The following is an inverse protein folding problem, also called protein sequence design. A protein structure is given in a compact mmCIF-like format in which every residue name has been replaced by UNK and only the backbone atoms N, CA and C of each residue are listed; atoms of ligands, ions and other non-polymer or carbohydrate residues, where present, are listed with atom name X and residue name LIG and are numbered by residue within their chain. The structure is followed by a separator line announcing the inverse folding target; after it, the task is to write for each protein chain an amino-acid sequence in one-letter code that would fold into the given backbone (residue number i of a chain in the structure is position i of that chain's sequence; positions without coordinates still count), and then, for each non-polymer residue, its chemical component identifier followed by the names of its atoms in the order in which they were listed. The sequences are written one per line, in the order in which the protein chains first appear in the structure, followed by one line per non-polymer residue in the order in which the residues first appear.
data_IF_474221218185
#
_entry.id   IF_474221218185
#
_cell.length_a   1.000
_cell.length_b   1.000
_cell.length_c   1.000
_cell.angle_alpha   90.00
_cell.angle_beta   90.00
_cell.angle_gamma   90.00
#
_symmetry.space_group_name_H-M   'P 1'
#
loop_
_entity.id
_entity.type
_entity.pdbx_description
1 polymer ?
#
# COMPACT_ATOMS: atom_id res chain seq x y z
N UNK A 1 -19.37 28.82 -13.14
CA UNK A 1 -18.56 28.09 -12.09
C UNK A 1 -17.75 26.81 -13.02
N UNK A 2 -16.48 27.23 -13.41
CA UNK A 2 -15.95 26.43 -14.34
C UNK A 2 -15.26 25.50 -13.63
N UNK A 3 -15.35 24.06 -13.79
CA UNK A 3 -14.98 23.49 -12.77
C UNK A 3 -14.06 22.56 -13.67
N UNK A 4 -14.12 22.57 -15.19
CA UNK A 4 -13.69 21.27 -16.80
C UNK A 4 -12.59 21.98 -16.56
N UNK A 5 -11.06 22.73 -15.72
CA UNK A 5 -10.24 23.15 -16.63
C UNK A 5 -8.62 22.83 -15.33
N UNK A 6 -8.72 21.89 -14.82
CA UNK A 6 -7.57 21.79 -14.52
C UNK A 6 -7.12 20.97 -15.83
N UNK A 7 -5.82 21.07 -16.44
CA UNK A 7 -5.55 19.80 -17.38
C UNK A 7 -4.83 18.90 -16.48
N UNK A 8 -6.18 17.44 -17.05
CA UNK A 8 -5.37 16.18 -16.70
C UNK A 8 -4.20 16.37 -16.87
N UNK A 9 -2.65 15.88 -15.17
CA UNK A 9 -1.79 15.72 -15.44
C UNK A 9 -1.68 14.61 -16.52
N UNK A 10 -0.81 13.99 -17.21
CA UNK A 10 -0.82 13.06 -18.51
C UNK A 10 -0.48 11.95 -17.44
N UNK A 11 -0.09 12.20 -16.40
CA UNK A 11 0.80 11.00 -15.22
C UNK A 11 0.03 10.51 -14.42
N UNK A 12 -1.46 11.69 -14.40
CA UNK A 12 -2.63 11.04 -13.74
C UNK A 12 -3.74 10.45 -14.39
N UNK A 13 -3.53 10.16 -15.62
CA UNK A 13 -4.87 9.56 -16.27
C UNK A 13 -5.02 8.10 -15.52
N UNK A 14 -5.88 7.40 -16.20
CA UNK A 14 -6.74 6.47 -16.00
C UNK A 14 -5.41 5.24 -16.26
N UNK A 15 -5.17 5.21 -17.41
CA UNK A 15 -4.20 4.55 -17.73
C UNK A 15 -2.72 4.18 -17.04
N UNK A 16 -2.31 5.52 -16.40
CA UNK A 16 -0.70 5.65 -15.68
C UNK A 16 -1.12 5.12 -14.25
N UNK A 17 -2.45 5.22 -13.80
CA UNK A 17 -2.55 4.72 -12.81
C UNK A 17 -3.05 3.41 -12.81
N UNK A 18 -3.48 2.71 -14.09
CA UNK A 18 -3.68 1.21 -14.18
C UNK A 18 -2.11 0.32 -14.48
N UNK A 19 -1.03 0.66 -14.88
CA UNK A 19 0.53 0.62 -14.96
C UNK A 19 0.51 0.88 -13.27
N UNK A 20 0.43 1.87 -12.35
CA UNK A 20 1.00 2.21 -10.94
C UNK A 20 0.19 0.58 -9.88
N UNK A 21 -0.77 0.59 -10.39
CA UNK A 21 -1.51 0.01 -9.42
C UNK A 21 -0.99 -1.84 -10.07
N UNK A 22 -0.78 -1.78 -11.20
CA UNK A 22 -0.06 -3.29 -11.68
C UNK A 22 1.49 -3.62 -11.16
N UNK A 23 2.54 -2.58 -10.94
CA UNK A 23 3.43 -2.69 -10.93
C UNK A 23 3.37 -2.80 -9.23
N UNK A 24 2.78 -1.90 -8.21
CA UNK A 24 2.74 -2.03 -6.90
C UNK A 24 1.83 -3.60 -6.58
N UNK A 25 1.15 -4.30 -7.04
CA UNK A 25 0.69 -5.66 -6.96
C UNK A 25 1.97 -6.26 -6.82
N UNK A 26 3.48 -6.12 -7.26
CA UNK A 26 4.22 -7.42 -7.76
C UNK A 26 5.28 -6.59 -6.51
N UNK A 27 5.55 -7.67 -5.72
CA UNK A 27 6.37 -7.50 -4.27
C UNK A 27 7.06 -6.99 -4.47
N UNK A 28 8.15 -7.47 -4.60
CA UNK A 28 10.04 -6.60 -5.10
C UNK A 28 9.80 -5.51 -5.49
N UNK A 29 9.05 -5.88 -7.37
CA UNK A 29 8.92 -4.19 -7.98
C UNK A 29 8.28 -3.67 -7.42
N UNK A 30 7.09 -3.92 -6.80
CA UNK A 30 6.13 -2.89 -6.39
C UNK A 30 6.57 -2.26 -5.13
N UNK A 31 7.44 -2.55 -4.02
CA UNK A 31 7.93 -2.10 -3.30
C UNK A 31 9.08 -0.98 -3.79
N UNK A 32 10.12 -1.25 -4.41
CA UNK A 32 11.30 -0.45 -5.37
C UNK A 32 10.34 0.74 -5.88
N UNK A 33 9.62 0.63 -6.25
CA UNK A 33 8.49 1.62 -7.18
C UNK A 33 7.67 2.42 -6.29
N UNK A 34 7.50 1.86 -5.55
CA UNK A 34 6.82 2.67 -4.02
C UNK A 34 8.29 3.50 -3.54
N UNK A 35 9.23 3.33 -3.25
CA UNK A 35 10.25 4.18 -2.64
C UNK A 35 10.90 5.35 -3.33
N UNK A 36 10.66 4.98 -5.32
CA UNK A 36 11.09 5.73 -6.43
C UNK A 36 9.81 6.87 -6.54
N UNK A 37 8.75 6.74 -6.08
CA UNK A 37 6.86 7.45 -5.94
C UNK A 37 7.60 8.17 -5.15
N UNK A 38 7.46 7.62 -3.40
CA UNK A 38 7.29 8.31 -2.21
C UNK A 38 8.83 9.44 -2.05
N UNK A 39 9.64 9.21 -3.12
CA UNK A 39 11.10 9.30 -2.61
C UNK A 39 11.15 10.56 -4.00
N UNK A 40 10.97 10.25 -4.56
CA UNK A 40 11.28 11.59 -6.26
C UNK A 40 10.43 12.82 -6.37
N UNK A 41 11.29 13.57 -6.53
CA UNK A 41 11.02 14.68 -7.40
C UNK A 41 9.96 15.87 -8.21
N UNK A 42 10.45 14.90 -9.49
CA UNK A 42 9.79 15.14 -10.27
C UNK A 42 8.45 14.61 -10.84
N UNK A 43 8.03 14.02 -10.05
CA UNK A 43 6.59 13.27 -10.56
C UNK A 43 5.21 13.58 -10.06
N UNK A 44 4.22 12.89 -10.52
CA UNK A 44 2.97 13.34 -10.11
C UNK A 44 2.63 13.55 -8.48
N UNK A 45 2.52 14.77 -7.76
CA UNK A 45 2.28 15.08 -6.42
C UNK A 45 1.12 13.67 -6.16
N UNK A 46 0.10 13.54 -6.65
CA UNK A 46 -0.85 12.46 -6.41
C UNK A 46 -0.11 10.84 -6.64
N UNK A 47 0.86 10.08 -7.04
CA UNK A 47 1.70 9.21 -6.96
C UNK A 47 2.66 9.52 -6.19
N UNK A 48 3.14 10.27 -5.69
CA UNK A 48 4.20 10.58 -4.30
C UNK A 48 3.17 10.36 -3.09
N UNK A 49 2.20 11.05 -2.77
CA UNK A 49 1.04 10.96 -1.76
C UNK A 49 0.91 9.37 -1.72
N UNK A 50 0.27 8.87 -2.57
CA UNK A 50 -0.37 7.62 -2.32
C UNK A 50 1.13 6.54 -1.89
N UNK A 51 2.36 6.89 -2.46
CA UNK A 51 2.77 5.79 -2.20
C UNK A 51 3.67 6.04 -0.52
N UNK A 52 3.55 7.13 -0.11
CA UNK A 52 3.82 7.38 0.90
C UNK A 52 2.69 6.44 1.72
N UNK A 53 1.24 7.19 1.64
CA UNK A 53 0.23 6.17 2.17
C UNK A 53 0.23 4.76 2.49
N UNK A 54 0.97 4.38 1.20
CA UNK A 54 1.00 2.75 1.02
C UNK A 54 1.93 2.14 2.08
N UNK A 55 2.98 3.01 2.68
CA UNK A 55 4.03 2.74 3.24
C UNK A 55 3.53 2.86 4.85
N UNK A 56 2.52 3.96 4.75
CA UNK A 56 1.59 4.02 5.83
C UNK A 56 0.97 3.00 6.34
N UNK A 57 0.12 2.31 5.66
CA UNK A 57 -0.70 1.30 5.35
C UNK A 57 0.28 -0.29 5.80
N UNK A 58 0.94 -0.44 5.34
CA UNK A 58 1.91 -1.27 5.50
C UNK A 58 2.02 -1.33 6.91
N UNK A 59 3.01 -0.47 7.57
CA UNK A 59 3.27 0.00 8.83
C UNK A 59 2.00 -0.58 9.91
N UNK A 60 0.94 -0.10 9.55
CA UNK A 60 -0.59 -0.11 10.09
C UNK A 60 -0.58 -1.86 10.22
N UNK A 61 -0.55 -2.18 9.06
CA UNK A 61 -0.67 -3.63 8.69
C UNK A 61 0.19 -4.47 9.79
N UNK A 62 1.34 -4.16 10.10
CA UNK A 62 2.47 -4.89 10.53
C UNK A 62 1.70 -5.02 12.40
N UNK A 63 1.97 -3.48 12.76
CA UNK A 63 1.13 -2.97 13.96
C UNK A 63 -0.35 -4.17 14.37
N UNK A 64 -1.14 -3.77 13.65
CA UNK A 64 -2.72 -4.49 13.18
C UNK A 64 -2.43 -6.30 13.66
N UNK A 65 -1.23 -6.81 12.75
CA UNK A 65 -0.62 -8.33 12.64
C UNK A 65 0.13 -8.71 13.85
N UNK A 66 0.63 -7.71 14.59
CA UNK A 66 1.35 -8.16 16.13
C UNK A 66 0.37 -7.60 16.98
N UNK A 67 -0.47 -6.91 17.36
CA UNK A 67 -1.64 -6.69 18.06
C UNK A 67 -2.80 -8.02 18.27
N UNK A 68 -3.04 -8.58 16.92
CA UNK A 68 -3.88 -9.91 16.74
C UNK A 68 -2.85 -10.83 16.99
N UNK A 69 -1.81 -11.10 17.13
CA UNK A 69 -1.11 -12.08 18.11
C UNK A 69 -0.89 -12.16 19.30
N UNK A 70 -0.79 -10.88 19.96
CA UNK A 70 -0.73 -10.59 21.80
C UNK A 70 -2.20 -11.04 22.06
N UNK A 71 -3.20 -10.71 21.60
CA UNK A 71 -4.17 -10.65 21.96
C UNK A 71 -5.00 -12.08 21.58
N UNK A 72 -4.86 -12.80 20.72
CA UNK A 72 -5.71 -13.63 20.12
C UNK A 72 -4.29 -15.32 19.74
N UNK A 73 -3.04 -14.82 20.09
CA UNK A 73 -2.05 -16.07 19.53
C UNK A 73 -2.30 -17.16 20.97
N UNK A 74 -2.31 -17.37 22.21
CA UNK A 74 -2.50 -18.04 22.83
C UNK A 74 -3.29 -19.17 22.76
N UNK A 75 -4.89 -18.33 22.61
CA UNK A 75 -6.06 -19.24 22.61
C UNK A 75 -5.94 -19.76 21.02
N UNK A 76 -4.84 -19.13 19.99
CA UNK A 76 -5.26 -19.90 18.65
C UNK A 76 -4.04 -21.02 18.97
N UNK A 77 -2.92 -20.99 19.72
CA UNK A 77 -2.02 -21.99 19.69
C UNK A 77 -2.85 -22.79 20.88
N UNK A 78 -3.23 -23.02 21.87
CA UNK A 78 -4.13 -23.88 22.33
C UNK A 78 -5.62 -24.26 22.18
N UNK A 79 -5.80 -24.17 21.14
CA UNK A 79 -6.67 -24.43 19.93
C UNK A 79 -6.33 -25.67 18.78
N UNK A 80 -4.82 -25.23 18.29
CA UNK A 80 -4.55 -26.11 17.64
C UNK A 80 -3.45 -27.19 18.55
N UNK A 81 -3.14 -27.10 19.33
CA UNK A 81 -2.71 -28.27 20.56
C UNK A 81 -3.63 -28.99 21.42
N UNK A 82 -5.05 -28.80 20.90
CA UNK A 82 -6.15 -29.73 20.99
C UNK A 82 -7.41 -30.31 19.73
N UNK A 83 -6.85 -29.85 18.76
CA UNK A 83 -7.05 -30.43 17.61
C UNK A 83 -6.32 -31.25 17.20
N UNK A 84 -5.53 -32.35 17.46
CA UNK A 84 -5.05 -33.39 17.40
C UNK A 84 -4.57 -33.75 16.35
N UNK A 85 -3.47 -33.02 15.55
CA UNK A 85 -1.87 -33.77 15.05
C UNK A 85 -1.07 -33.68 16.24
#
# INVERSE_FOLDING_TARGET
MAYNQFPEHPDDSVGAWMLTLFLVGIPVVGFIYLLILALGSGGSPAKRNFARAMFIWQIIGIVATILMFILFGGAIMAGLQNSGY
#
